data_IF_941899012339
#
_entry.id   IF_941899012339
#
_cell.length_a   1.000
_cell.length_b   1.000
_cell.length_c   1.000
_cell.angle_alpha   90.00
_cell.angle_beta   90.00
_cell.angle_gamma   90.00
#
_symmetry.space_group_name_H-M   'P 1'
#
loop_
_entity.id
_entity.type
_entity.pdbx_description
1 polymer ?
#
# COMPACT_ATOMS: atom_id res chain seq x y z
N UNK A 1 -9.87 7.20 26.31
CA UNK A 1 -9.97 6.85 24.49
C UNK A 1 -10.85 5.79 24.28
N UNK A 2 -11.83 6.22 23.05
CA UNK A 2 -12.96 5.54 22.80
C UNK A 2 -13.34 3.92 22.59
N UNK A 3 -13.67 2.88 22.57
CA UNK A 3 -13.55 1.58 22.84
C UNK A 3 -13.89 1.21 21.44
N UNK A 4 -13.48 0.27 20.92
CA UNK A 4 -14.01 -0.10 19.40
C UNK A 4 -15.05 -1.46 19.38
N UNK A 5 -16.17 -0.73 19.31
CA UNK A 5 -17.58 -2.07 19.40
C UNK A 5 -17.39 -3.25 18.46
N UNK A 6 -18.42 -4.15 18.35
CA UNK A 6 -18.12 -5.11 17.78
C UNK A 6 -19.30 -4.72 16.21
N UNK A 7 -20.32 -3.97 16.05
CA UNK A 7 -20.87 -3.73 15.42
C UNK A 7 -19.65 -2.91 14.45
N UNK A 8 -19.34 -1.89 14.76
CA UNK A 8 -18.42 -1.59 13.72
C UNK A 8 -17.11 -2.55 13.22
N UNK A 9 -16.72 -3.29 13.88
CA UNK A 9 -15.80 -4.43 13.25
C UNK A 9 -17.08 -5.20 12.25
N UNK A 10 -18.04 -5.41 12.16
CA UNK A 10 -19.17 -6.37 11.52
C UNK A 10 -19.19 -5.57 10.10
N UNK A 11 -19.43 -4.70 10.59
CA UNK A 11 -19.66 -3.47 9.20
C UNK A 11 -18.29 -3.35 8.53
N UNK A 12 -17.25 -3.24 9.01
CA UNK A 12 -16.02 -2.99 8.49
C UNK A 12 -15.59 -4.31 7.55
N UNK A 13 -15.78 -5.84 8.34
CA UNK A 13 -15.59 -6.81 7.08
C UNK A 13 -16.83 -7.05 6.01
N UNK A 14 -18.12 -6.10 6.26
CA UNK A 14 -18.70 -6.30 4.94
C UNK A 14 -18.10 -5.18 4.11
N UNK A 15 -17.67 -4.44 4.16
CA UNK A 15 -17.27 -3.68 3.38
C UNK A 15 -15.87 -3.91 2.56
N UNK A 16 -15.30 -5.13 3.32
CA UNK A 16 -14.26 -5.55 2.01
C UNK A 16 -14.78 -5.99 0.79
N UNK A 17 -13.78 -5.80 0.00
CA UNK A 17 -13.57 -6.56 -1.22
C UNK A 17 -12.64 -7.42 -1.29
N UNK A 18 -14.33 -8.31 -2.03
CA UNK A 18 -13.88 -9.80 -2.88
C UNK A 18 -13.07 -9.93 -3.75
N UNK A 19 -12.22 -11.40 -3.68
CA UNK A 19 -11.18 -11.73 -4.58
C UNK A 19 -9.97 -10.76 -4.71
N UNK A 20 -9.62 -10.63 -3.55
CA UNK A 20 -7.90 -10.11 -3.32
C UNK A 20 -7.05 -11.35 -2.62
N UNK A 21 -6.23 -11.16 -3.02
CA UNK A 21 -5.53 -12.48 -2.23
C UNK A 21 -4.93 -12.51 -1.05
N UNK A 22 -5.28 -13.98 -0.33
CA UNK A 22 -4.64 -14.01 1.19
C UNK A 22 -3.53 -13.36 1.20
N UNK A 23 -3.29 -13.58 2.85
CA UNK A 23 -2.05 -12.95 3.05
C UNK A 23 -1.12 -14.41 3.30
N UNK A 24 0.09 -14.33 3.90
CA UNK A 24 0.46 -16.00 3.77
C UNK A 24 -0.13 -16.82 5.51
N UNK A 25 -1.35 -16.19 5.48
CA UNK A 25 -2.22 -16.98 6.41
C UNK A 25 -2.96 -17.72 5.82
N UNK A 26 -3.48 -17.51 4.34
CA UNK A 26 -4.18 -18.16 3.39
C UNK A 26 -5.66 -17.25 3.96
N UNK A 27 -5.95 -15.92 4.76
CA UNK A 27 -7.24 -15.80 4.99
C UNK A 27 -7.89 -15.11 3.76
N UNK A 28 -8.74 -15.02 3.32
CA UNK A 28 -9.52 -14.29 2.18
C UNK A 28 -10.35 -13.23 2.84
N UNK A 29 -10.73 -11.98 2.16
CA UNK A 29 -12.01 -11.24 2.89
C UNK A 29 -13.54 -12.18 2.84
N UNK A 30 -13.42 -12.87 2.08
CA UNK A 30 -14.79 -14.00 2.28
C UNK A 30 -14.84 -15.21 3.12
N UNK A 31 -13.72 -15.26 3.51
CA UNK A 31 -13.71 -16.47 4.72
C UNK A 31 -14.25 -15.80 5.57
N UNK A 32 -13.67 -14.19 6.30
CA UNK A 32 -13.85 -13.42 7.07
C UNK A 32 -15.26 -12.73 6.82
N UNK A 33 -15.43 -12.58 5.92
CA UNK A 33 -17.38 -12.36 6.25
C UNK A 33 -17.92 -13.77 6.48
N UNK A 34 -17.96 -14.97 6.11
CA UNK A 34 -18.70 -16.38 5.91
C UNK A 34 -18.80 -16.32 7.33
N UNK A 35 -18.05 -15.59 8.02
CA UNK A 35 -18.15 -16.27 9.68
C UNK A 35 -18.00 -14.71 10.49
N UNK A 36 -19.59 -14.72 11.21
CA UNK A 36 -19.88 -13.97 11.76
C UNK A 36 -20.34 -13.76 12.92
N UNK A 37 -19.66 -14.67 13.66
CA UNK A 37 -20.16 -14.71 15.29
C UNK A 37 -18.60 -14.26 16.04
N UNK A 38 -17.36 -15.34 16.03
CA UNK A 38 -16.22 -15.05 16.33
C UNK A 38 -15.50 -14.21 16.16
N UNK A 39 -15.27 -13.69 14.26
CA UNK A 39 -14.03 -13.23 13.80
C UNK A 39 -14.21 -11.68 14.21
N UNK A 40 -15.61 -11.19 14.02
CA UNK A 40 -15.51 -9.89 14.41
C UNK A 40 -14.77 -9.38 16.19
N UNK A 41 -15.24 -10.71 17.36
CA UNK A 41 -14.64 -10.30 18.28
C UNK A 41 -13.22 -10.46 18.26
N UNK A 42 -12.56 -11.38 17.82
CA UNK A 42 -11.41 -11.55 17.59
C UNK A 42 -10.36 -10.06 17.10
N UNK A 43 -11.01 -10.03 16.14
CA UNK A 43 -10.64 -8.63 15.70
C UNK A 43 -10.70 -7.51 16.17
N UNK A 44 -11.45 -7.37 17.05
CA UNK A 44 -11.58 -6.05 17.84
C UNK A 44 -10.76 -6.18 18.76
N UNK A 45 -10.54 -7.36 19.46
CA UNK A 45 -9.85 -7.30 20.61
C UNK A 45 -8.51 -7.38 20.34
N UNK A 46 -7.73 -7.80 19.08
CA UNK A 46 -6.70 -7.47 18.52
C UNK A 46 -6.42 -5.86 18.14
N UNK A 47 -7.07 -5.21 17.49
CA UNK A 47 -7.38 -3.68 17.21
C UNK A 47 -7.76 -3.03 18.52
N UNK A 48 -8.35 -3.56 19.32
CA UNK A 48 -8.65 -2.46 20.87
C UNK A 48 -6.89 -2.62 21.78
N UNK A 49 -6.45 -4.04 21.72
CA UNK A 49 -4.89 -3.46 22.06
C UNK A 49 -3.88 -3.30 21.05
N UNK A 50 -4.17 -3.04 20.10
CA UNK A 50 -3.03 -2.05 18.90
C UNK A 50 -3.41 -0.64 19.38
N UNK A 51 -4.77 -0.42 19.57
CA UNK A 51 -5.15 1.05 19.79
C UNK A 51 -4.87 1.47 21.05
N UNK A 52 -4.86 0.62 22.57
CA UNK A 52 -4.37 1.15 23.34
C UNK A 52 -3.14 0.42 23.89
N UNK A 53 -2.43 0.11 23.48
CA UNK A 53 -0.81 -0.36 23.77
C UNK A 53 0.05 -0.13 22.93
N UNK A 54 -0.42 0.65 21.70
CA UNK A 54 0.17 0.23 20.41
C UNK A 54 1.73 -0.28 20.17
N UNK A 55 1.12 -1.77 20.16
CA UNK A 55 1.81 -2.92 20.08
C UNK A 55 0.83 -3.74 18.98
N UNK A 56 1.47 -3.14 17.70
CA UNK A 56 1.25 -4.35 16.11
C UNK A 56 1.94 -5.13 16.15
N UNK A 57 1.31 -6.31 16.26
CA UNK A 57 1.88 -7.78 15.65
C UNK A 57 2.72 -7.59 14.55
N UNK A 58 3.69 -8.59 14.84
CA UNK A 58 5.03 -8.98 13.80
C UNK A 58 4.47 -8.87 12.72
N UNK A 59 3.77 -9.79 12.35
CA UNK A 59 3.52 -10.42 11.27
C UNK A 59 2.44 -8.95 10.11
N UNK A 60 2.32 -8.68 11.31
CA UNK A 60 1.62 -6.99 10.22
C UNK A 60 2.43 -5.87 9.67
N UNK A 61 3.99 -5.93 10.68
CA UNK A 61 5.24 -5.49 9.96
C UNK A 61 5.60 -5.90 9.06
N UNK A 62 5.96 -7.10 8.57
CA UNK A 62 6.52 -7.54 7.32
C UNK A 62 6.27 -7.59 6.37
N UNK A 63 6.35 -6.98 5.43
CA UNK A 63 5.97 -6.79 4.08
C UNK A 63 7.41 -7.09 3.36
N UNK A 64 6.83 -8.61 2.31
CA UNK A 64 8.25 -8.65 1.40
C UNK A 64 8.08 -7.95 -0.10
N UNK A 65 8.71 -7.42 -0.16
CA UNK A 65 8.89 -6.51 -1.49
C UNK A 65 9.77 -7.74 -2.25
N UNK A 66 9.44 -7.97 -3.26
CA UNK A 66 10.41 -8.13 -4.74
C UNK A 66 11.05 -6.92 -5.63
N UNK A 67 11.65 -6.55 -5.37
CA UNK A 67 12.17 -5.61 -6.55
C UNK A 67 12.85 -6.38 -7.72
N UNK A 68 12.21 -6.52 -8.89
CA UNK A 68 12.94 -6.88 -10.36
C UNK A 68 13.57 -5.77 -11.21
N UNK A 69 14.35 -5.23 -10.89
CA UNK A 69 15.30 -4.59 -11.18
C UNK A 69 16.43 -5.43 -12.30
N UNK A 70 16.67 -5.10 -13.97
CA UNK A 70 16.92 -5.82 -14.52
C UNK A 70 18.26 -5.12 -15.49
N UNK A 71 19.18 -5.22 -15.75
CA UNK A 71 19.91 -4.78 -17.04
C UNK A 71 19.68 -4.57 -18.01
N UNK A 72 19.24 -6.40 -18.67
CA UNK A 72 18.98 -6.99 -19.93
C UNK A 72 17.45 -7.50 -20.09
N UNK A 73 17.16 -6.89 -21.37
CA UNK A 73 16.08 -7.63 -21.66
C UNK A 73 15.30 -9.07 -21.13
N UNK A 74 16.39 -9.99 -21.75
CA UNK A 74 16.29 -11.46 -21.72
C UNK A 74 16.13 -11.92 -19.90
N UNK A 75 16.27 -10.74 -19.50
CA UNK A 75 16.58 -11.03 -17.77
C UNK A 75 15.04 -11.25 -17.28
N UNK A 76 14.53 -9.95 -17.63
CA UNK A 76 12.45 -9.57 -17.34
C UNK A 76 11.85 -10.70 -17.98
N UNK A 77 11.97 -11.04 -19.21
CA UNK A 77 11.69 -12.09 -19.65
C UNK A 77 11.19 -13.36 -18.93
N UNK A 78 12.81 -13.81 -18.67
CA UNK A 78 13.17 -15.42 -17.80
C UNK A 78 12.56 -14.65 -16.24
N UNK A 79 12.63 -13.77 -15.83
CA UNK A 79 12.24 -13.88 -14.48
C UNK A 79 10.52 -13.40 -13.88
N UNK A 80 9.78 -12.70 -15.12
CA UNK A 80 8.52 -13.04 -15.70
C UNK A 80 7.66 -14.18 -15.35
N UNK A 81 8.16 -15.05 -16.26
CA UNK A 81 8.16 -16.30 -16.33
C UNK A 81 8.36 -16.87 -15.38
N UNK A 82 9.32 -17.22 -14.69
CA UNK A 82 10.27 -17.79 -13.51
C UNK A 82 8.21 -17.20 -12.22
N UNK A 83 8.28 -15.82 -12.08
CA UNK A 83 7.33 -15.46 -10.88
C UNK A 83 5.90 -16.04 -11.45
N UNK A 84 5.56 -16.52 -12.82
CA UNK A 84 4.13 -17.18 -12.84
C UNK A 84 3.83 -18.58 -12.90
N UNK A 85 5.24 -18.88 -13.46
CA UNK A 85 5.37 -20.44 -13.26
C UNK A 85 5.57 -20.58 -11.68
N UNK A 86 6.18 -20.15 -10.31
CA UNK A 86 5.89 -20.44 -9.19
C UNK A 86 5.12 -19.64 -8.43
N UNK A 87 4.44 -18.80 -9.28
CA UNK A 87 2.93 -18.51 -8.80
C UNK A 87 1.91 -19.56 -8.82
N UNK A 88 2.02 -20.66 -9.80
CA UNK A 88 1.10 -21.39 -9.77
C UNK A 88 1.15 -22.16 -9.48
N UNK A 89 2.52 -22.65 -9.21
CA UNK A 89 2.57 -23.96 -7.98
C UNK A 89 2.34 -23.79 -6.86
N UNK A 90 1.69 -21.99 -6.33
CA UNK A 90 1.44 -22.23 -5.39
C UNK A 90 -0.26 -21.42 -5.25
N UNK A 91 -1.30 -22.00 -6.00
CA UNK A 91 -2.69 -21.75 -6.53
C UNK A 91 -2.44 -20.14 -7.31
N UNK A 92 -1.28 -19.62 -7.35
CA UNK A 92 -1.93 -18.05 -7.30
C UNK A 92 -1.39 -17.33 -9.37
N UNK A 93 -1.93 -16.54 -9.70
CA UNK A 93 -2.13 -16.11 -10.62
C UNK A 93 -1.88 -14.89 -10.99
N UNK A 94 -1.17 -14.50 -11.58
CA UNK A 94 -0.18 -13.26 -12.15
C UNK A 94 -2.23 -12.89 -13.12
N UNK A 95 -2.13 -11.28 -12.57
CA UNK A 95 -2.77 -10.38 -13.34
C UNK A 95 -2.88 -9.33 -14.24
N UNK A 96 -2.84 -9.79 -15.66
CA UNK A 96 -1.95 -9.93 -16.65
C UNK A 96 -3.13 -7.96 -17.23
N UNK A 97 -3.71 -8.20 -16.88
CA UNK A 97 -4.41 -6.83 -17.05
C UNK A 97 -4.34 -5.49 -15.78
N UNK A 98 -3.57 -5.91 -14.94
CA UNK A 98 -3.16 -4.92 -14.03
C UNK A 98 -1.62 -5.00 -13.79
N UNK A 99 -0.73 -5.85 -14.66
CA UNK A 99 0.45 -5.80 -14.79
C UNK A 99 0.92 -4.96 -15.85
N UNK A 100 1.77 -3.64 -15.78
CA UNK A 100 2.23 -2.72 -16.18
C UNK A 100 3.55 -3.07 -16.90
N UNK A 101 4.53 -2.46 -17.86
CA UNK A 101 5.28 -2.14 -17.69
C UNK A 101 5.73 -0.65 -17.54
N UNK A 102 6.86 -0.85 -16.86
CA UNK A 102 7.59 0.99 -16.78
C UNK A 102 8.92 0.55 -17.27
N UNK A 103 9.69 1.28 -18.53
CA UNK A 103 10.91 1.23 -19.30
C UNK A 103 11.64 2.79 -18.56
N UNK A 104 12.69 2.46 -17.76
CA UNK A 104 13.70 3.44 -17.63
C UNK A 104 15.00 3.51 -18.17
N UNK A 105 15.53 4.36 -18.83
CA UNK A 105 17.29 4.05 -19.22
C UNK A 105 17.45 3.03 -20.23
N UNK A 106 17.06 2.98 -20.94
CA UNK A 106 17.14 1.69 -21.97
C UNK A 106 16.44 2.42 -23.59
N UNK A 107 17.56 1.55 -24.78
CA UNK A 107 16.89 1.61 -25.59
C UNK A 107 16.35 0.57 -26.34
N UNK A 108 16.42 -0.76 -25.81
CA UNK A 108 15.67 -1.49 -26.06
C UNK A 108 13.99 -1.39 -26.12
N UNK A 109 13.47 -1.86 -27.55
CA UNK A 109 12.30 -1.35 -27.38
C UNK A 109 11.38 -2.72 -27.80
N UNK A 110 11.68 -3.81 -27.53
CA UNK A 110 11.45 -5.01 -27.23
C UNK A 110 10.13 -5.19 -26.27
N UNK A 111 9.50 -5.41 -26.84
CA UNK A 111 7.78 -6.13 -26.54
C UNK A 111 7.97 -6.74 -24.93
N UNK A 112 7.65 -6.48 -23.82
CA UNK A 112 7.97 -7.40 -22.32
C UNK A 112 6.40 -8.12 -22.77
N UNK A 113 6.45 -8.81 -22.32
CA UNK A 113 5.80 -10.16 -22.36
C UNK A 113 5.23 -11.17 -21.96
N UNK A 114 4.14 -11.38 -20.98
CA UNK A 114 3.39 -12.32 -20.04
C UNK A 114 2.64 -13.09 -20.33
N UNK A 115 2.58 -14.71 -20.18
CA UNK A 115 1.75 -15.61 -21.04
C UNK A 115 1.73 -15.38 -22.72
N UNK A 116 2.87 -14.57 -23.13
CA UNK A 116 2.68 -14.53 -24.53
C UNK A 116 2.04 -13.01 -24.71
N UNK A 117 1.50 -12.93 -24.38
CA UNK A 117 0.60 -11.17 -24.47
C UNK A 117 2.00 -9.75 -24.02
N UNK A 118 1.76 -9.08 -25.14
CA UNK A 118 2.26 -7.73 -24.48
C UNK A 118 2.08 -7.29 -23.51
N UNK A 119 2.63 -6.26 -22.46
CA UNK A 119 1.91 -5.85 -21.45
C UNK A 119 2.03 -4.00 -22.03
N UNK A 120 1.13 -3.28 -21.36
CA UNK A 120 0.88 -2.49 -21.52
C UNK A 120 2.02 -1.29 -20.93
N UNK A 121 2.67 -0.48 -21.51
CA UNK A 121 3.55 0.29 -21.48
C UNK A 121 3.25 1.71 -20.70
N UNK A 122 3.66 2.03 -19.68
CA UNK A 122 3.00 3.36 -19.21
C UNK A 122 4.58 4.16 -18.99
N UNK A 123 4.00 5.44 -18.95
CA UNK A 123 5.19 6.48 -18.51
C UNK A 123 5.49 6.89 -17.17
N UNK A 124 4.23 6.49 -16.28
CA UNK A 124 4.14 6.51 -15.02
C UNK A 124 3.17 5.17 -14.27
N UNK A 125 4.12 5.00 -12.84
CA UNK A 125 3.00 4.00 -12.10
C UNK A 125 3.09 4.46 -10.75
N UNK A 126 2.14 4.26 -9.93
CA UNK A 126 1.90 4.28 -8.66
C UNK A 126 2.37 3.29 -7.78
N UNK A 127 3.16 3.33 -7.27
CA UNK A 127 3.70 2.28 -6.66
C UNK A 127 4.18 2.30 -4.67
N UNK A 128 2.83 1.74 -3.98
CA UNK A 128 3.22 1.92 -2.88
C UNK A 128 2.85 3.57 -2.38
N UNK A 129 1.96 3.85 -3.14
CA UNK A 129 1.58 5.58 -2.37
C UNK A 129 2.65 6.74 -3.51
N UNK A 130 3.72 5.87 -4.14
CA UNK A 130 5.32 6.59 -4.23
C UNK A 130 5.06 7.00 -6.15
N UNK A 131 4.92 7.77 -6.85
CA UNK A 131 5.25 8.19 -7.99
C UNK A 131 5.99 7.66 -8.62
N UNK A 132 6.27 6.87 -9.30
CA UNK A 132 7.45 6.32 -10.48
C UNK A 132 7.47 6.59 -11.68
N UNK A 133 8.34 7.24 -12.52
CA UNK A 133 8.27 8.11 -14.10
C UNK A 133 9.38 7.22 -14.53
N UNK A 134 9.32 6.99 -16.22
CA UNK A 134 9.69 6.63 -17.14
C UNK A 134 11.27 7.39 -17.16
N UNK A 135 11.71 8.39 -16.91
CA UNK A 135 12.62 9.46 -16.83
C UNK A 135 13.45 8.93 -15.99
N UNK A 136 12.81 8.20 -14.75
CA UNK A 136 13.67 8.27 -13.43
C UNK A 136 13.49 9.41 -12.50
N UNK A 137 12.86 10.34 -12.89
CA UNK A 137 13.27 11.48 -11.84
C UNK A 137 12.01 11.76 -10.92
N UNK A 138 12.73 11.83 -9.81
CA UNK A 138 11.55 11.84 -8.80
C UNK A 138 10.79 13.45 -8.17
N UNK A 139 11.22 14.38 -8.86
CA UNK A 139 10.98 15.96 -9.11
C UNK A 139 9.56 15.58 -9.13
N UNK A 140 8.51 15.36 -9.88
CA UNK A 140 6.86 15.24 -9.72
C UNK A 140 6.78 14.30 -8.53
N UNK A 141 7.27 13.71 -7.93
CA UNK A 141 7.21 13.00 -6.78
C UNK A 141 7.13 14.37 -5.77
N UNK A 142 8.50 14.44 -5.26
CA UNK A 142 8.37 15.56 -4.24
C UNK A 142 7.83 16.51 -4.36
N UNK A 143 7.45 17.18 -5.23
CA UNK A 143 6.23 18.68 -5.46
C UNK A 143 4.87 17.72 -5.34
N UNK A 144 4.16 16.15 -5.60
CA UNK A 144 3.18 16.39 -5.41
C UNK A 144 3.10 15.91 -3.68
N UNK A 145 4.14 15.42 -3.00
CA UNK A 145 4.41 14.94 -1.37
C UNK A 145 4.31 16.52 -0.76
N UNK A 146 4.99 17.67 -1.42
CA UNK A 146 4.82 18.78 -0.91
C UNK A 146 3.49 19.59 -1.25
N UNK A 147 2.66 19.64 -1.77
CA UNK A 147 1.15 19.54 -2.32
C UNK A 147 0.97 18.99 -1.12
N UNK A 148 0.80 18.00 -0.86
CA UNK A 148 -0.15 16.93 0.04
C UNK A 148 -0.12 17.60 1.74
N UNK A 149 1.59 17.67 1.53
CA UNK A 149 1.62 18.34 3.11
C UNK A 149 1.18 19.55 3.24
N UNK A 150 0.91 20.36 2.49
CA UNK A 150 0.59 21.89 1.86
C UNK A 150 -0.87 21.66 2.61
N UNK A 151 -1.29 20.74 2.26
CA UNK A 151 -3.17 20.40 2.17
C UNK A 151 -2.93 20.56 3.55
N UNK A 152 -2.35 18.94 3.95
CA UNK A 152 -2.76 18.33 5.43
C UNK A 152 -2.55 19.69 6.71
N UNK A 153 -1.01 20.85 6.06
CA UNK A 153 -1.04 21.65 7.20
C UNK A 153 -1.97 22.60 7.04
N UNK A 154 -2.50 23.23 5.70
CA UNK A 154 -4.09 24.23 5.77
C UNK A 154 -4.91 23.53 6.28
N UNK A 155 -5.67 22.29 6.03
CA UNK A 155 -6.84 21.72 7.10
C UNK A 155 -6.60 22.27 8.69
N UNK A 156 -5.00 21.82 9.04
CA UNK A 156 -5.03 21.93 10.23
C UNK A 156 -5.14 23.76 11.38
N UNK A 157 -5.30 24.37 10.10
CA UNK A 157 -5.47 25.75 10.57
C UNK A 157 -5.51 26.04 11.18
N UNK A 158 -7.33 25.76 12.31
CA UNK A 158 -8.10 25.98 13.54
C UNK A 158 -6.85 25.70 14.82
N UNK A 159 -6.31 24.44 14.50
CA UNK A 159 -5.60 23.83 15.77
C UNK A 159 -4.51 24.87 15.90
N UNK A 160 -3.75 25.31 14.50
CA UNK A 160 -2.34 26.24 14.74
C UNK A 160 -2.60 28.00 15.29
N UNK A 161 -3.20 28.18 14.87
CA UNK A 161 -4.12 29.31 15.79
C UNK A 161 -5.22 29.48 17.10
N UNK A 162 -5.29 28.33 17.73
CA UNK A 162 -6.47 28.06 19.17
C UNK A 162 -4.80 28.59 20.05
N UNK A 163 -5.17 29.41 20.89
CA UNK A 163 -4.18 29.65 22.14
C UNK A 163 -4.18 28.88 23.23
N UNK A 164 -4.79 28.30 23.44
CA UNK A 164 -5.08 26.54 24.43
C UNK A 164 -4.47 25.44 24.33
N UNK A 165 -3.45 25.13 23.05
CA UNK A 165 -3.05 24.52 22.45
C UNK A 165 -1.53 24.69 23.24
N UNK A 166 -0.72 24.07 23.45
CA UNK A 166 0.51 24.58 24.10
C UNK A 166 1.34 24.53 22.91
N UNK A 167 2.59 24.92 22.27
CA UNK A 167 3.62 24.82 20.94
C UNK A 167 4.03 23.00 21.32
N UNK A 168 4.51 22.29 22.24
CA UNK A 168 4.58 21.03 22.06
C UNK A 168 3.45 20.19 21.67
N UNK A 169 2.14 19.87 21.71
CA UNK A 169 1.32 19.25 21.27
C UNK A 169 1.37 19.79 19.81
N UNK A 170 0.99 21.62 19.45
CA UNK A 170 0.84 21.69 17.90
C UNK A 170 2.46 21.11 17.22
N UNK A 171 3.74 20.37 17.58
CA UNK A 171 4.83 20.15 17.10
C UNK A 171 4.40 18.85 17.21
N UNK A 172 3.97 17.92 18.35
CA UNK A 172 3.61 16.93 18.03
C UNK A 172 2.88 16.42 16.57
N UNK A 173 1.49 17.69 16.58
CA UNK A 173 0.51 17.32 15.46
C UNK A 173 0.94 17.37 14.14
N UNK A 174 1.73 18.14 13.46
CA UNK A 174 2.69 18.86 12.69
C UNK A 174 3.91 17.27 12.25
N UNK A 175 4.37 16.89 13.44
CA UNK A 175 5.31 15.47 13.02
C UNK A 175 4.13 14.58 12.48
N UNK A 176 3.13 14.45 13.08
CA UNK A 176 2.43 13.19 13.01
C UNK A 176 1.50 12.95 11.73
N UNK A 177 1.65 14.30 11.20
CA UNK A 177 0.09 14.60 10.13
C UNK A 177 0.72 15.41 8.82
N UNK A 178 1.74 16.20 8.98
CA UNK A 178 2.17 17.14 7.95
C UNK A 178 3.66 16.51 7.51
N UNK A 179 4.37 16.32 8.69
CA UNK A 179 6.03 15.65 8.45
C UNK A 179 6.15 14.32 7.88
N UNK A 180 5.03 13.14 7.90
CA UNK A 180 4.49 12.08 8.11
C UNK A 180 4.43 12.01 6.85
N UNK A 181 3.12 13.20 5.98
CA UNK A 181 2.94 13.17 4.44
C UNK A 181 3.97 13.69 3.73
N UNK A 182 4.84 14.30 4.14
CA UNK A 182 6.19 14.99 3.39
C UNK A 182 7.19 13.60 3.18
N UNK A 183 7.66 12.75 4.33
CA UNK A 183 8.69 11.68 4.36
C UNK A 183 8.32 11.17 3.94
N UNK A 184 7.07 10.31 3.67
CA UNK A 184 6.82 8.87 3.29
C UNK A 184 5.73 8.56 2.42
N UNK A 185 5.37 9.70 1.98
CA UNK A 185 4.23 9.72 1.28
C UNK A 185 2.79 9.12 1.95
N UNK A 186 1.37 10.25 1.12
CA UNK A 186 0.20 9.97 2.08
C UNK A 186 -0.85 8.55 0.73
#
# INVERSE_FOLDING_TARGET
MGNITIGEVKEAIQKLNCGKAPGDDGVCPEMLKAETEETPIILRDILQNIWTEGNVPFSWRKGTIFEVTKERYQDIQLKTKDLCETASKIGLKVNTRKTQALRTNTTNMNPITLEEKPQEEVQEFIYLGSKITADGVCIGEIKARISKASQAFALLRPIWKTPNISTHTKIRIFRSNVLSVLLYGA
#
